data_IF_400121656727
#
_entry.id   IF_400121656727
#
_cell.length_a   1.000
_cell.length_b   1.000
_cell.length_c   1.000
_cell.angle_alpha   90.00
_cell.angle_beta   90.00
_cell.angle_gamma   90.00
#
_symmetry.space_group_name_H-M   'P 1'
#
loop_
_entity.id
_entity.type
_entity.pdbx_description
1 polymer ?
#
# COMPACT_ATOMS: atom_id res chain seq x y z
N UNK A 1 -37.63 0.68 36.90
CA UNK A 1 -37.48 0.99 35.23
C UNK A 1 -36.51 1.93 34.73
N UNK A 2 -34.97 1.09 34.32
CA UNK A 2 -33.90 2.16 33.82
C UNK A 2 -33.81 2.32 32.73
N UNK A 3 -33.92 3.62 31.91
CA UNK A 3 -34.01 3.68 30.87
C UNK A 3 -32.19 4.48 30.81
N UNK A 4 -31.51 3.40 30.63
CA UNK A 4 -30.34 3.65 29.51
C UNK A 4 -30.36 4.34 28.64
N UNK A 5 -30.06 5.96 28.71
CA UNK A 5 -29.38 6.88 27.59
C UNK A 5 -28.18 6.55 26.88
N UNK A 6 -28.69 6.02 25.69
CA UNK A 6 -27.95 5.71 24.99
C UNK A 6 -27.71 6.61 24.16
N UNK A 7 -25.96 7.59 24.44
CA UNK A 7 -25.06 8.25 23.80
C UNK A 7 -24.94 7.95 22.85
N UNK A 8 -25.56 8.32 21.64
CA UNK A 8 -25.62 8.12 19.97
C UNK A 8 -24.22 8.90 20.03
N UNK A 9 -22.92 8.68 20.51
CA UNK A 9 -21.52 9.56 19.74
C UNK A 9 -21.72 9.59 18.26
N UNK A 10 -21.54 10.21 17.81
CA UNK A 10 -21.26 10.41 15.70
C UNK A 10 -20.08 9.76 15.33
N UNK A 11 -19.60 8.67 16.09
CA UNK A 11 -18.03 8.08 15.57
C UNK A 11 -18.41 6.50 15.23
N UNK A 12 -19.99 6.22 14.69
CA UNK A 12 -20.22 5.51 13.71
C UNK A 12 -20.37 5.45 12.57
N UNK A 13 -20.49 6.44 12.09
CA UNK A 13 -20.86 6.50 10.54
C UNK A 13 -19.80 7.33 9.97
N UNK A 14 -18.92 7.87 10.16
CA UNK A 14 -17.90 8.88 9.06
C UNK A 14 -17.21 7.81 8.51
N UNK A 15 -17.31 7.08 7.30
CA UNK A 15 -15.93 6.83 6.27
C UNK A 15 -15.34 7.69 6.12
N UNK A 16 -14.05 7.63 7.01
CA UNK A 16 -12.96 7.87 6.68
C UNK A 16 -11.89 7.87 5.83
N UNK A 17 -12.61 8.55 4.53
CA UNK A 17 -12.00 8.68 3.66
C UNK A 17 -10.95 9.64 3.49
N UNK A 18 -9.80 9.50 2.89
CA UNK A 18 -8.76 9.99 2.63
C UNK A 18 -8.65 11.51 2.97
N UNK A 19 -9.32 12.18 3.04
CA UNK A 19 -9.54 13.81 3.37
C UNK A 19 -9.97 14.03 4.78
N UNK A 20 -10.08 13.18 5.94
CA UNK A 20 -10.33 13.59 7.07
C UNK A 20 -9.21 13.71 8.44
N UNK A 21 -8.23 14.38 7.75
CA UNK A 21 -7.17 15.14 8.10
C UNK A 21 -7.60 16.10 9.05
N UNK A 22 -9.02 16.53 9.33
CA UNK A 22 -9.33 17.99 10.10
C UNK A 22 -10.27 17.54 11.44
N UNK A 23 -9.83 16.56 11.95
CA UNK A 23 -10.43 15.79 13.51
C UNK A 23 -9.19 16.90 14.24
N UNK A 24 -9.45 18.29 14.34
CA UNK A 24 -8.60 19.05 15.81
C UNK A 24 -9.73 18.64 16.92
N UNK A 25 -9.44 18.26 18.10
CA UNK A 25 -10.08 18.09 19.16
C UNK A 25 -9.28 19.44 20.28
N UNK A 26 -9.94 19.88 20.96
CA UNK A 26 -8.85 21.52 21.77
C UNK A 26 -7.81 21.23 22.79
N UNK A 27 -8.46 19.60 23.15
CA UNK A 27 -7.97 18.93 24.56
C UNK A 27 -7.31 17.58 23.91
N UNK A 28 -6.92 17.43 22.69
CA UNK A 28 -5.99 16.33 22.69
C UNK A 28 -5.32 16.58 21.76
N UNK A 29 -4.04 16.23 21.95
CA UNK A 29 -2.76 16.29 21.37
C UNK A 29 -2.77 15.79 19.79
N UNK A 30 -2.61 16.27 18.61
CA UNK A 30 -2.74 16.17 17.28
C UNK A 30 -1.56 14.91 16.80
N UNK A 31 -0.77 14.44 17.36
CA UNK A 31 0.29 13.37 17.43
C UNK A 31 -0.48 12.14 17.92
N UNK A 32 -1.28 12.66 19.40
CA UNK A 32 -1.68 10.99 20.21
C UNK A 32 -2.77 10.33 19.50
N UNK A 33 -4.09 11.61 19.04
CA UNK A 33 -4.92 11.41 17.80
C UNK A 33 -4.36 10.59 16.74
N UNK A 34 -3.63 11.14 16.07
CA UNK A 34 -3.02 10.24 14.57
C UNK A 34 -2.69 9.03 15.29
N UNK A 35 -1.83 8.67 16.06
CA UNK A 35 -1.50 7.21 17.03
C UNK A 35 -3.22 6.00 17.53
N UNK A 36 -3.16 7.19 17.62
CA UNK A 36 -4.51 6.20 18.48
C UNK A 36 -5.57 5.89 17.05
N UNK A 37 -5.69 6.58 16.30
CA UNK A 37 -6.03 6.50 14.86
C UNK A 37 -5.61 5.27 13.67
N UNK A 38 -4.24 5.57 14.14
CA UNK A 38 -3.83 4.62 12.70
C UNK A 38 -3.78 3.39 13.84
N UNK A 39 -3.62 2.91 15.50
CA UNK A 39 -3.69 1.97 15.63
C UNK A 39 -5.18 1.34 15.90
N UNK A 40 -5.91 1.75 15.63
CA UNK A 40 -7.34 1.52 15.75
C UNK A 40 -7.24 0.88 14.53
N UNK A 41 -7.00 1.61 13.21
CA UNK A 41 -7.44 1.17 11.66
C UNK A 41 -6.37 0.03 11.53
N UNK A 42 -5.29 -0.08 12.23
CA UNK A 42 -4.33 -1.27 12.42
C UNK A 42 -5.42 -2.83 12.81
N UNK A 43 -6.10 -2.38 13.98
CA UNK A 43 -6.88 -3.57 15.04
C UNK A 43 -7.79 -3.53 13.99
N UNK A 44 -8.46 -2.94 13.20
CA UNK A 44 -10.24 -2.86 12.51
C UNK A 44 -9.63 -3.79 11.23
N UNK A 45 -8.42 -3.96 10.28
CA UNK A 45 -8.01 -4.20 9.46
C UNK A 45 -7.56 -5.81 9.90
N UNK A 46 -6.62 -6.09 11.27
CA UNK A 46 -6.72 -7.60 11.54
C UNK A 46 -7.84 -8.19 11.98
N UNK A 47 -8.69 -7.67 12.40
CA UNK A 47 -10.28 -8.36 12.31
C UNK A 47 -10.64 -8.61 11.15
N UNK A 48 -10.84 -7.87 9.93
CA UNK A 48 -11.33 -8.26 8.72
C UNK A 48 -10.25 -9.20 8.27
N UNK A 49 -9.11 -9.14 8.52
CA UNK A 49 -8.46 -10.26 7.81
C UNK A 49 -8.71 -11.65 8.69
N UNK A 50 -8.57 -12.09 9.39
CA UNK A 50 -9.08 -12.62 10.07
C UNK A 50 -11.02 -13.54 9.60
N UNK A 51 -11.46 -12.83 9.47
CA UNK A 51 -12.89 -13.12 9.41
C UNK A 51 -13.15 -13.27 7.84
N UNK A 52 -11.76 -12.64 7.04
CA UNK A 52 -11.94 -13.11 5.53
C UNK A 52 -11.44 -14.21 5.61
N UNK A 53 -10.73 -15.28 6.47
CA UNK A 53 -9.75 -16.11 6.33
C UNK A 53 -10.67 -16.78 6.53
N UNK A 54 -11.65 -16.69 7.67
CA UNK A 54 -12.71 -17.78 8.03
C UNK A 54 -13.54 -17.83 6.92
N UNK A 55 -14.09 -16.88 6.64
CA UNK A 55 -15.16 -16.72 5.19
C UNK A 55 -14.42 -17.64 3.65
N UNK A 56 -13.16 -17.49 3.96
CA UNK A 56 -12.75 -18.69 2.75
C UNK A 56 -12.68 -19.97 3.04
N UNK A 57 -12.39 -20.78 4.46
CA UNK A 57 -12.48 -21.54 4.98
C UNK A 57 -14.03 -21.95 5.07
N UNK A 58 -14.77 -21.23 5.26
CA UNK A 58 -16.33 -21.83 5.30
C UNK A 58 -17.01 -22.18 3.60
N UNK A 59 -16.13 -20.77 2.74
CA UNK A 59 -16.86 -21.48 1.60
C UNK A 59 -16.11 -22.57 1.14
N UNK A 60 -15.19 -22.74 1.18
CA UNK A 60 -14.19 -24.00 0.83
C UNK A 60 -15.05 -25.59 1.21
N UNK A 61 -15.61 -25.13 2.17
CA UNK A 61 -16.63 -26.86 2.72
C UNK A 61 -17.84 -26.56 2.45
N UNK A 62 -18.70 -25.39 2.11
CA UNK A 62 -19.95 -25.16 1.54
C UNK A 62 -20.30 -23.60 0.85
N UNK A 63 -20.60 -23.79 -0.55
CA UNK A 63 -20.86 -22.49 -1.08
C UNK A 63 -22.06 -21.72 -0.67
N UNK A 64 -22.11 -20.69 -0.42
CA UNK A 64 -22.89 -19.58 0.65
C UNK A 64 -22.51 -18.07 0.06
N UNK A 65 -23.81 -17.88 -1.11
CA UNK A 65 -24.03 -16.13 -2.37
C UNK A 65 -23.84 -15.20 -0.83
N UNK A 66 -23.91 -15.48 0.19
CA UNK A 66 -24.08 -13.91 1.10
C UNK A 66 -22.44 -13.68 1.93
N UNK A 67 -21.79 -14.85 2.06
CA UNK A 67 -20.31 -14.94 2.18
C UNK A 67 -19.93 -14.57 1.63
N UNK A 68 -19.87 -14.77 0.13
CA UNK A 68 -19.38 -14.92 -1.44
C UNK A 68 -18.92 -13.05 -1.68
N UNK A 69 -20.38 -12.70 -1.40
CA UNK A 69 -20.54 -11.20 -1.22
C UNK A 69 -19.78 -10.54 0.21
N UNK A 70 -19.69 -10.93 0.50
CA UNK A 70 -19.06 -9.99 2.33
C UNK A 70 -17.64 -10.62 2.25
N UNK A 71 -17.09 -11.82 1.51
CA UNK A 71 -15.85 -11.96 1.15
C UNK A 71 -14.96 -10.69 -0.06
N UNK A 72 -15.89 -10.77 -0.97
CA UNK A 72 -15.62 -9.24 -1.80
C UNK A 72 -15.49 -8.22 -1.32
N UNK A 73 -16.41 -7.94 -0.22
CA UNK A 73 -16.80 -6.60 0.45
C UNK A 73 -15.30 -6.72 0.99
N UNK A 74 -15.40 -7.23 2.00
CA UNK A 74 -13.64 -7.58 2.78
C UNK A 74 -12.26 -7.37 1.88
N UNK A 75 -11.75 -8.05 0.52
CA UNK A 75 -11.43 -8.28 -0.13
C UNK A 75 -10.83 -6.78 -0.84
N UNK A 76 -12.07 -5.83 -1.20
CA UNK A 76 -11.73 -4.61 -1.38
C UNK A 76 -11.50 -3.45 -0.26
N UNK A 77 -11.71 -4.04 0.77
CA UNK A 77 -11.60 -3.41 2.38
C UNK A 77 -9.67 -2.95 2.66
N UNK A 78 -9.39 -4.13 2.40
CA UNK A 78 -8.22 -4.65 2.67
C UNK A 78 -7.06 -4.17 1.19
N UNK A 79 -7.64 -3.87 0.19
CA UNK A 79 -6.96 -3.87 -0.69
C UNK A 79 -5.66 -2.63 0.03
N UNK A 80 -4.83 -2.05 -0.84
CA UNK A 80 -3.89 -1.59 -0.13
C UNK A 80 -4.36 -0.19 -0.73
N UNK A 81 -4.78 1.17 -0.65
CA UNK A 81 -4.75 2.23 -0.80
C UNK A 81 -3.34 2.73 -1.08
N UNK A 82 -3.31 3.53 -2.12
CA UNK A 82 -1.93 4.07 -2.78
C UNK A 82 -2.33 5.29 -2.12
N UNK A 83 -1.90 6.75 -2.21
CA UNK A 83 -1.84 7.50 -2.32
C UNK A 83 -1.78 8.18 -3.93
N UNK A 84 -2.77 8.98 -4.38
CA UNK A 84 -2.68 9.99 -6.06
C UNK A 84 -1.45 10.71 -5.64
N UNK A 85 -0.21 10.59 -5.70
CA UNK A 85 0.71 11.04 -6.10
C UNK A 85 0.70 11.97 -7.17
N UNK A 86 0.15 13.50 -6.90
CA UNK A 86 -0.44 14.56 -8.38
C UNK A 86 1.22 15.16 -8.02
N UNK A 87 2.26 14.86 -8.98
CA UNK A 87 3.49 15.27 -9.32
C UNK A 87 3.37 16.59 -9.87
N UNK A 88 3.37 17.26 -8.50
CA UNK A 88 3.13 18.90 -9.21
C UNK A 88 4.86 19.42 -9.51
N UNK A 89 5.38 18.76 -10.60
CA UNK A 89 6.32 19.49 -11.33
C UNK A 89 5.76 20.68 -11.40
N UNK A 90 5.80 21.37 -10.85
CA UNK A 90 6.53 23.08 -10.92
C UNK A 90 7.23 23.40 -12.77
N UNK A 91 6.46 23.22 -13.43
CA UNK A 91 7.01 23.40 -15.08
C UNK A 91 7.01 22.48 -15.88
N UNK A 92 5.61 22.52 -17.08
CA UNK A 92 6.55 22.28 -18.55
C UNK A 92 5.96 20.58 -19.10
N UNK A 93 4.74 20.08 -18.98
CA UNK A 93 4.61 20.14 -20.17
C UNK A 93 2.86 19.15 -20.11
N UNK A 94 2.16 19.35 -20.99
CA UNK A 94 0.75 18.62 -21.38
C UNK A 94 0.85 17.53 -21.55
N UNK A 95 2.18 16.58 -21.75
CA UNK A 95 2.13 15.51 -21.98
C UNK A 95 2.49 14.85 -20.55
N UNK A 96 3.31 15.06 -19.74
CA UNK A 96 3.45 14.40 -18.49
C UNK A 96 2.57 14.14 -17.98
N UNK A 97 1.12 14.72 -17.62
CA UNK A 97 0.17 14.76 -17.01
C UNK A 97 -0.67 13.59 -17.20
N UNK A 98 -0.28 13.38 -19.12
CA UNK A 98 -1.11 11.53 -19.17
C UNK A 98 -0.30 10.40 -19.09
N UNK A 99 1.30 10.53 -18.96
CA UNK A 99 1.97 9.86 -18.08
C UNK A 99 1.65 9.20 -16.89
N UNK A 100 1.38 10.15 -16.16
CA UNK A 100 1.03 10.14 -14.76
C UNK A 100 -0.40 9.52 -14.24
N UNK A 101 -1.28 9.80 -14.61
CA UNK A 101 -2.30 9.29 -14.43
C UNK A 101 -2.42 7.42 -14.89
N UNK A 102 -1.93 7.22 -16.24
CA UNK A 102 -1.47 6.12 -16.47
C UNK A 102 -0.43 5.08 -15.70
N UNK A 103 0.38 6.05 -14.96
CA UNK A 103 1.15 5.23 -13.93
C UNK A 103 0.39 5.18 -12.73
N UNK A 104 -0.57 5.88 -12.28
CA UNK A 104 -1.22 5.36 -11.09
C UNK A 104 -1.91 4.46 -11.61
N UNK A 105 -2.28 4.12 -12.91
CA UNK A 105 -3.49 2.62 -12.90
C UNK A 105 -2.80 1.26 -12.97
N UNK A 106 -1.00 1.65 -13.31
CA UNK A 106 -0.41 0.45 -13.52
C UNK A 106 -0.27 0.26 -11.83
N UNK A 107 -0.11 0.74 -10.84
CA UNK A 107 0.43 0.96 -9.50
C UNK A 107 -0.78 0.27 -9.00
N UNK A 108 -2.04 0.56 -9.28
CA UNK A 108 -3.16 -0.09 -8.69
C UNK A 108 -3.53 -1.35 -9.32
N UNK A 109 -3.01 -1.66 -10.56
CA UNK A 109 -2.53 -2.81 -11.30
C UNK A 109 -2.15 -3.69 -10.22
N UNK A 110 -0.93 -3.58 -10.75
CA UNK A 110 0.08 -4.07 -9.97
C UNK A 110 0.12 -4.63 -8.35
N UNK A 111 -0.62 -3.25 -7.67
CA UNK A 111 -0.52 -2.98 -6.06
C UNK A 111 -1.98 -3.93 -5.58
N UNK A 112 -2.76 -4.34 -6.92
CA UNK A 112 -4.09 -5.48 -6.37
C UNK A 112 -3.38 -6.74 -6.16
N UNK A 113 -2.13 -7.43 -6.56
CA UNK A 113 -1.69 -8.64 -6.68
C UNK A 113 -0.49 -8.20 -7.26
N UNK A 114 0.25 -8.21 -6.31
CA UNK A 114 1.87 -8.10 -6.32
C UNK A 114 2.69 -9.11 -7.09
N UNK A 115 1.78 -10.11 -7.13
CA UNK A 115 2.66 -11.19 -7.21
C UNK A 115 4.31 -10.56 -8.56
N UNK A 116 5.08 -11.78 -9.04
CA UNK A 116 6.02 -11.52 -10.01
C UNK A 116 5.34 -11.92 -11.04
N UNK A 117 4.69 -13.09 -11.40
CA UNK A 117 4.15 -13.26 -12.32
C UNK A 117 3.25 -12.21 -13.23
N UNK A 118 2.42 -11.55 -12.30
CA UNK A 118 1.90 -10.41 -12.87
C UNK A 118 2.85 -9.13 -13.23
N UNK A 119 4.02 -8.63 -12.36
CA UNK A 119 5.10 -7.62 -12.52
C UNK A 119 5.21 -8.32 -13.89
N UNK A 120 5.78 -9.67 -14.77
CA UNK A 120 6.31 -10.39 -15.70
C UNK A 120 5.28 -10.11 -16.80
N UNK A 121 3.84 -10.27 -16.55
CA UNK A 121 3.02 -9.73 -17.31
C UNK A 121 2.95 -8.11 -18.09
N UNK A 122 2.99 -7.42 -16.93
CA UNK A 122 2.81 -5.79 -17.09
C UNK A 122 3.96 -5.34 -17.77
N UNK A 123 5.59 -6.18 -17.83
CA UNK A 123 6.66 -5.33 -18.34
C UNK A 123 6.66 -6.02 -19.92
N UNK A 124 6.20 -7.11 -20.10
CA UNK A 124 5.72 -7.61 -21.64
C UNK A 124 4.89 -7.01 -22.59
N UNK A 125 3.61 -6.56 -21.95
CA UNK A 125 2.73 -6.07 -22.40
C UNK A 125 3.06 -4.40 -22.67
N UNK A 126 3.60 -3.69 -22.16
CA UNK A 126 4.23 -2.78 -21.59
C UNK A 126 5.48 -1.80 -22.75
N UNK A 127 5.04 -2.66 -24.20
CA UNK A 127 6.19 -2.00 -24.96
C UNK A 127 6.55 -0.59 -24.88
N UNK A 128 5.13 0.28 -24.98
CA UNK A 128 5.50 1.89 -24.91
C UNK A 128 5.51 2.73 -23.76
N UNK A 129 6.21 1.94 -22.67
CA UNK A 129 6.10 2.96 -21.12
C UNK A 129 7.38 3.06 -21.20
N UNK A 130 7.93 4.20 -20.42
CA UNK A 130 8.89 4.17 -19.98
C UNK A 130 9.58 3.74 -18.39
N UNK A 131 9.79 2.38 -18.64
CA UNK A 131 10.03 2.11 -17.12
C UNK A 131 10.52 2.62 -16.06
N UNK A 132 11.72 3.26 -16.85
CA UNK A 132 12.72 4.18 -15.51
C UNK A 132 11.92 5.54 -15.14
N UNK A 133 11.08 6.27 -15.72
CA UNK A 133 9.93 6.93 -14.88
C UNK A 133 9.19 6.11 -14.42
N UNK A 134 8.55 4.74 -14.67
CA UNK A 134 7.33 4.32 -13.40
C UNK A 134 8.60 3.88 -12.58
N UNK A 135 9.87 3.41 -12.20
CA UNK A 135 10.42 3.16 -11.20
C UNK A 135 10.67 4.70 -10.19
N UNK A 136 11.11 5.50 -11.13
CA UNK A 136 10.77 6.68 -10.00
C UNK A 136 9.67 6.97 -9.50
N UNK A 137 8.57 7.18 -10.04
CA UNK A 137 7.42 7.08 -9.47
C UNK A 137 6.83 6.44 -8.30
N UNK A 138 7.29 4.78 -8.35
CA UNK A 138 7.21 3.83 -7.42
C UNK A 138 7.90 4.72 -5.91
N UNK A 139 9.42 5.10 -6.13
CA UNK A 139 10.25 5.30 -5.17
C UNK A 139 9.54 6.73 -4.82
N UNK A 140 8.63 7.58 -5.36
CA UNK A 140 7.80 8.94 -4.93
C UNK A 140 6.78 8.51 -4.15
N UNK A 141 6.20 7.38 -5.06
CA UNK A 141 5.12 6.77 -3.82
C UNK A 141 5.51 5.97 -2.49
N UNK A 142 6.86 5.57 -2.41
CA UNK A 142 6.84 4.81 -1.23
C UNK A 142 7.18 6.09 -0.62
N UNK A 143 7.66 7.04 -0.81
CA UNK A 143 8.57 8.25 0.00
C UNK A 143 7.23 8.69 0.58
N UNK A 144 6.12 8.70 0.11
CA UNK A 144 4.85 9.40 0.38
C UNK A 144 3.64 8.24 1.53
N UNK A 145 3.58 7.15 0.89
CA UNK A 145 3.33 6.15 1.80
C UNK A 145 3.74 5.99 3.51
N UNK A 146 5.14 5.97 3.44
CA UNK A 146 6.01 6.42 4.60
C UNK A 146 5.58 7.41 5.18
N UNK A 147 5.79 8.33 4.65
CA UNK A 147 5.54 9.47 5.85
C UNK A 147 3.49 9.58 5.78
N UNK A 148 2.64 9.41 5.07
CA UNK A 148 1.21 8.92 5.77
C UNK A 148 1.60 7.52 6.90
N UNK A 149 2.01 7.03 6.82
CA UNK A 149 2.28 5.63 8.11
C UNK A 149 1.14 4.73 6.99
N UNK A 150 1.62 4.68 5.47
CA UNK A 150 0.96 3.26 4.98
C UNK A 150 1.60 2.19 4.47
N UNK A 151 2.12 1.42 5.86
CA UNK A 151 3.05 0.52 5.91
C UNK A 151 2.63 -0.50 5.04
N UNK A 152 1.14 -1.01 4.50
CA UNK A 152 0.87 -1.91 3.83
C UNK A 152 1.19 -1.52 2.42
N UNK A 153 0.71 -0.61 1.80
CA UNK A 153 1.47 0.27 0.57
C UNK A 153 2.83 0.55 0.83
N UNK A 154 3.28 0.82 1.37
CA UNK A 154 4.84 1.31 1.63
C UNK A 154 5.61 -0.45 1.03
N UNK A 155 5.18 -1.15 1.41
CA UNK A 155 5.58 -3.10 1.70
C UNK A 155 5.02 -3.85 -0.01
N UNK A 156 3.89 -3.14 -0.66
CA UNK A 156 4.11 -3.32 -2.02
C UNK A 156 4.69 -3.07 -2.98
N UNK A 157 4.86 -1.48 -2.98
CA UNK A 157 5.56 -0.55 -3.56
C UNK A 157 6.72 -1.24 -3.53
N UNK A 158 7.78 -1.80 -2.44
CA UNK A 158 8.84 -2.46 -1.77
C UNK A 158 9.39 -3.52 -2.69
N UNK A 159 7.90 -3.95 -2.74
CA UNK A 159 8.27 -5.62 -3.36
C UNK A 159 8.48 -5.37 -5.05
N UNK A 160 8.03 -4.31 -5.56
CA UNK A 160 7.70 -3.71 -6.64
C UNK A 160 9.14 -3.45 -7.45
N UNK A 161 9.76 -2.73 -6.06
CA UNK A 161 10.98 -1.87 -6.56
C UNK A 161 12.08 -2.64 -6.48
N UNK A 162 11.87 -4.16 -6.12
CA UNK A 162 12.58 -5.17 -5.65
C UNK A 162 12.65 -6.11 -7.42
N UNK A 163 11.71 -5.54 -7.66
CA UNK A 163 11.18 -6.66 -9.03
C UNK A 163 12.23 -5.69 -10.25
N UNK A 164 11.71 -4.30 -10.17
CA UNK A 164 12.78 -3.38 -11.30
C UNK A 164 13.81 -3.16 -10.50
N UNK A 165 14.66 -3.92 -9.21
CA UNK A 165 15.96 -3.99 -9.25
C UNK A 165 16.28 -5.04 -9.95
N UNK A 166 15.75 -6.67 -10.19
CA UNK A 166 15.95 -7.79 -10.83
C UNK A 166 15.86 -7.52 -11.80
N UNK A 167 14.94 -7.00 -12.75
CA UNK A 167 14.64 -6.60 -14.35
C UNK A 167 15.92 -5.80 -14.70
N UNK A 168 16.19 -4.41 -14.15
CA UNK A 168 17.09 -3.55 -14.52
C UNK A 168 18.47 -4.17 -14.02
N UNK A 169 18.90 -5.30 -13.86
CA UNK A 169 20.66 -6.14 -13.80
C UNK A 169 20.73 -7.21 -14.33
N UNK A 170 19.43 -7.68 -14.74
CA UNK A 170 19.21 -8.94 -15.68
C UNK A 170 18.02 -9.53 -16.77
N UNK A 171 17.51 -7.80 -17.02
CA UNK A 171 16.21 -7.76 -17.70
C UNK A 171 15.41 -9.52 -17.17
N UNK A 172 14.29 -9.60 -18.39
CA UNK A 172 13.40 -10.22 -18.17
C UNK A 172 14.12 -11.93 -18.08
N UNK A 173 15.46 -12.66 -18.59
CA UNK A 173 15.79 -13.93 -18.30
C UNK A 173 16.03 -13.97 -16.83
N UNK A 174 16.06 -13.05 -15.96
CA UNK A 174 16.76 -12.43 -14.75
C UNK A 174 15.35 -12.56 -13.70
N UNK A 175 14.45 -12.07 -14.18
CA UNK A 175 12.93 -11.82 -13.67
C UNK A 175 11.98 -13.51 -13.67
N UNK A 176 12.38 -13.90 -15.17
CA UNK A 176 12.02 -15.35 -14.80
C UNK A 176 12.47 -16.44 -14.03
N UNK A 177 13.76 -16.21 -14.06
CA UNK A 177 14.94 -16.89 -12.77
C UNK A 177 14.30 -16.71 -11.36
N UNK A 178 14.33 -15.73 -11.24
CA UNK A 178 13.15 -15.19 -10.08
C UNK A 178 12.37 -16.00 -9.50
N UNK A 179 10.70 -15.69 -10.89
CA UNK A 179 10.19 -16.35 -10.49
C UNK A 179 9.88 -17.78 -10.15
N UNK A 180 11.14 -18.75 -11.17
CA UNK A 180 11.39 -19.62 -10.98
C UNK A 180 11.22 -20.20 -9.66
N UNK A 181 12.33 -19.18 -8.82
CA UNK A 181 13.05 -19.56 -7.46
C UNK A 181 11.64 -19.19 -6.36
N UNK A 182 10.95 -18.38 -6.68
CA UNK A 182 10.13 -17.84 -5.33
C UNK A 182 8.86 -18.99 -5.58
N UNK A 183 9.19 -20.22 -6.54
CA UNK A 183 8.07 -21.13 -6.21
C UNK A 183 8.71 -22.51 -4.89
N UNK A 184 9.75 -22.07 -4.64
CA UNK A 184 10.81 -22.54 -3.65
C UNK A 184 9.93 -22.04 -2.19
N UNK A 185 9.06 -22.59 -1.26
CA UNK A 185 8.67 -21.48 -0.22
C UNK A 185 10.24 -21.21 0.61
N UNK A 186 10.77 -21.84 0.55
CA UNK A 186 12.40 -21.56 1.48
C UNK A 186 13.13 -19.87 0.88
N UNK A 187 12.77 -19.93 -0.09
CA UNK A 187 13.67 -19.02 -1.20
C UNK A 187 12.43 -18.11 -1.08
N UNK A 188 11.46 -17.80 -1.50
CA UNK A 188 10.14 -16.89 -1.02
C UNK A 188 10.16 -16.27 0.58
N UNK A 189 10.69 -16.89 1.04
CA UNK A 189 10.62 -16.59 2.39
C UNK A 189 11.65 -15.42 2.68
N UNK A 190 12.56 -15.95 2.21
CA UNK A 190 13.65 -15.25 1.96
C UNK A 190 13.45 -13.97 1.35
N UNK A 191 12.60 -13.87 0.06
CA UNK A 191 12.41 -12.66 -0.74
C UNK A 191 11.71 -11.96 0.21
N UNK A 192 10.57 -12.56 0.98
CA UNK A 192 9.92 -11.67 1.82
C UNK A 192 10.20 -11.05 2.30
N UNK A 193 11.60 -10.85 3.23
CA UNK A 193 12.62 -10.32 4.25
C UNK A 193 13.25 -9.59 3.73
N UNK A 194 13.79 -9.77 2.54
CA UNK A 194 14.73 -8.49 1.75
C UNK A 194 13.09 -7.48 1.28
N UNK A 195 11.93 -7.92 1.34
CA UNK A 195 11.31 -6.66 0.74
C UNK A 195 11.10 -6.16 2.17
N UNK A 196 11.04 -6.80 3.42
CA UNK A 196 10.24 -5.91 4.49
C UNK A 196 11.59 -5.32 4.98
N UNK A 197 13.23 -6.11 4.82
CA UNK A 197 14.09 -5.34 5.06
C UNK A 197 14.34 -3.85 4.00
N UNK A 198 14.21 -4.13 2.76
CA UNK A 198 14.12 -2.72 2.00
C UNK A 198 13.07 -1.57 2.45
N UNK A 199 12.18 -2.28 2.64
CA UNK A 199 10.76 -1.12 3.37
C UNK A 199 11.17 -0.50 4.28
N UNK A 200 11.74 -1.18 5.73
CA UNK A 200 12.32 -0.49 6.60
C UNK A 200 13.61 0.13 6.83
N UNK A 201 14.77 0.01 6.09
CA UNK A 201 15.73 0.50 5.70
C UNK A 201 15.18 1.58 4.71
N UNK A 202 14.22 1.98 4.07
CA UNK A 202 14.04 2.90 3.30
C UNK A 202 13.37 3.99 4.66
N UNK A 203 12.37 3.65 5.17
CA UNK A 203 11.29 4.03 6.25
C UNK A 203 12.69 4.75 7.34
N UNK A 204 13.12 4.11 8.03
CA UNK A 204 14.42 5.22 8.93
C UNK A 204 15.64 5.92 8.11
N UNK A 205 15.23 5.69 6.79
CA UNK A 205 16.41 6.66 6.17
C UNK A 205 15.55 7.69 5.43
N UNK A 206 14.30 8.20 5.79
CA UNK A 206 13.41 9.00 5.17
C UNK A 206 13.10 9.58 6.39
N UNK A 207 12.89 9.24 7.47
CA UNK A 207 12.24 9.80 8.44
C UNK A 207 13.24 10.34 9.55
N UNK A 208 15.03 9.63 9.30
CA UNK A 208 16.12 10.08 9.71
C UNK A 208 16.73 12.00 9.16
N UNK A 209 16.41 11.64 7.93
CA UNK A 209 16.58 12.62 7.27
C UNK A 209 15.67 13.83 7.30
N UNK A 210 14.24 13.41 7.84
CA UNK A 210 13.54 14.19 8.30
C UNK A 210 13.73 15.42 9.61
N UNK A 211 14.38 14.64 10.67
CA UNK A 211 14.98 14.77 11.67
C UNK A 211 16.41 15.72 11.54
N UNK A 212 17.10 15.76 10.86
CA UNK A 212 18.22 16.19 10.53
C UNK A 212 17.91 18.04 9.65
N UNK A 213 17.17 18.15 9.18
CA UNK A 213 16.15 18.92 8.39
C UNK A 213 15.85 20.02 9.24
N UNK A 214 15.09 19.64 10.11
CA UNK A 214 14.80 20.13 11.88
C UNK A 214 15.40 20.88 12.71
N UNK A 215 16.70 20.44 12.98
CA UNK A 215 17.92 20.61 13.19
C UNK A 215 18.52 21.99 12.92
N UNK A 216 18.70 21.81 11.41
CA UNK A 216 19.34 22.97 10.88
C UNK A 216 18.64 24.70 10.40
N UNK A 217 17.30 24.17 10.93
CA UNK A 217 16.49 25.23 10.87
C UNK A 217 16.24 26.18 12.49
N UNK A 218 16.75 25.42 13.13
CA UNK A 218 16.53 26.00 14.46
C UNK A 218 17.84 26.53 14.98
#
# INVERSE_FOLDING_TARGET
MSLTLVMNHPINEMELSSDSTEYEHPNIEKSTLRRLVREKRKHDKEEWAKELDNIKKILSERYDPELENRKKFLEQKLKPKFVETSTNMINNTVEERNEDDKFADYLLFLGGDPTIDNFIEFVEDTKNINLERFDEFLLMNLSENIKEGLDEAGMVISTLSLYFKYLKQGGMPLLRKLSDSLKDESKKHIFDEECRKYYEDSKDALLNLKNTRKQTEG
#
